data_IF_608914161906
#
_entry.id   IF_608914161906
#
_cell.length_a   1.000
_cell.length_b   1.000
_cell.length_c   1.000
_cell.angle_alpha   90.00
_cell.angle_beta   90.00
_cell.angle_gamma   90.00
#
_symmetry.space_group_name_H-M   'P 1'
#
loop_
_entity.id
_entity.type
_entity.pdbx_description
1 polymer ?
#
# COMPACT_ATOMS: atom_id res chain seq x y z
N UNK A 1 -9.77 -7.75 23.14
CA UNK A 1 -9.86 -6.19 22.74
C UNK A 1 -9.78 -6.36 21.49
N UNK A 2 -9.94 -5.42 20.82
CA UNK A 2 -10.27 -5.28 19.18
C UNK A 2 -9.28 -5.02 18.96
N UNK A 3 -8.22 -4.19 19.46
CA UNK A 3 -6.78 -3.63 19.01
C UNK A 3 -5.78 -5.42 18.73
N UNK A 4 -6.00 -6.43 18.99
CA UNK A 4 -5.06 -7.58 18.96
C UNK A 4 -5.50 -8.11 17.48
N UNK A 5 -6.61 -8.40 17.03
CA UNK A 5 -6.92 -8.18 15.63
C UNK A 5 -6.48 -7.52 15.05
N UNK A 6 -6.93 -6.09 14.91
CA UNK A 6 -6.36 -4.95 13.99
C UNK A 6 -5.05 -5.35 13.75
N UNK A 7 -4.00 -5.17 14.82
CA UNK A 7 -2.94 -5.51 14.67
C UNK A 7 -2.09 -6.51 13.97
N UNK A 8 -2.82 -7.50 14.21
CA UNK A 8 -2.55 -8.90 13.50
C UNK A 8 -2.61 -8.84 11.91
N UNK A 9 -3.87 -8.30 11.38
CA UNK A 9 -4.18 -7.70 9.90
C UNK A 9 -3.16 -6.87 9.67
N UNK A 10 -2.09 -5.64 10.54
CA UNK A 10 -1.61 -4.62 10.14
C UNK A 10 -0.28 -5.18 9.93
N UNK A 11 -0.05 -6.31 10.98
CA UNK A 11 1.57 -6.94 10.68
C UNK A 11 1.67 -8.06 9.49
N UNK A 12 0.46 -8.92 9.22
CA UNK A 12 0.08 -9.71 8.12
C UNK A 12 0.12 -8.85 6.76
N UNK A 13 -0.51 -7.56 6.64
CA UNK A 13 -0.19 -7.14 5.34
C UNK A 13 1.02 -6.49 5.29
N UNK A 14 1.65 -5.85 6.22
CA UNK A 14 3.16 -5.88 6.31
C UNK A 14 4.08 -6.60 5.95
N UNK A 15 4.01 -8.13 6.01
CA UNK A 15 4.64 -9.20 5.66
C UNK A 15 4.23 -9.80 4.54
N UNK A 16 2.83 -9.76 3.75
CA UNK A 16 2.51 -9.19 2.37
C UNK A 16 3.41 -8.10 1.81
N UNK A 17 2.94 -7.53 1.61
CA UNK A 17 4.06 -6.11 1.25
C UNK A 17 5.63 -6.30 1.09
N UNK A 18 5.96 -6.91 1.82
CA UNK A 18 6.96 -6.90 2.26
C UNK A 18 7.46 -8.24 0.95
N UNK A 19 6.84 -8.99 0.83
CA UNK A 19 7.14 -11.10 -0.03
C UNK A 19 7.00 -10.37 -1.46
N UNK A 20 5.52 -9.34 -1.47
CA UNK A 20 5.60 -8.92 -2.76
C UNK A 20 6.43 -8.39 -3.54
N UNK A 21 7.48 -7.50 -2.37
CA UNK A 21 8.52 -6.65 -3.06
C UNK A 21 9.40 -7.86 -3.34
N UNK A 22 10.17 -8.71 -2.28
CA UNK A 22 11.05 -9.19 -2.57
C UNK A 22 10.79 -10.23 -4.12
N UNK A 23 9.56 -10.53 -4.26
CA UNK A 23 9.72 -10.86 -5.32
C UNK A 23 9.18 -10.80 -7.10
N UNK A 24 8.95 -8.90 -6.87
CA UNK A 24 9.16 -8.36 -7.89
C UNK A 24 7.77 -7.86 -8.56
N UNK A 25 6.85 -8.31 -7.30
CA UNK A 25 5.44 -8.14 -7.87
C UNK A 25 5.29 -6.70 -7.82
N UNK A 26 6.18 -6.45 -6.78
CA UNK A 26 5.65 -4.92 -6.61
C UNK A 26 6.67 -4.11 -6.26
N UNK A 27 6.62 -2.42 -6.31
CA UNK A 27 7.80 -1.38 -6.33
C UNK A 27 7.69 -0.78 -5.60
N UNK A 28 8.59 0.38 -4.84
CA UNK A 28 7.57 1.72 -4.32
C UNK A 28 8.30 2.57 -4.81
N UNK A 29 8.22 3.75 -4.58
CA UNK A 29 8.72 5.28 -5.79
C UNK A 29 8.16 6.30 -5.05
N UNK A 30 9.13 7.13 -4.51
CA UNK A 30 8.81 8.50 -3.76
C UNK A 30 8.00 9.30 -4.68
N UNK A 31 6.64 9.74 -4.19
CA UNK A 31 5.74 10.34 -4.72
C UNK A 31 6.22 11.42 -5.24
N UNK A 32 7.09 12.57 -4.97
CA UNK A 32 7.78 13.15 -5.80
C UNK A 32 8.47 13.09 -7.11
N UNK A 33 8.94 11.75 -6.99
CA UNK A 33 9.79 11.17 -8.18
C UNK A 33 8.91 10.63 -9.30
N UNK A 34 7.32 10.65 -9.31
CA UNK A 34 6.94 10.27 -10.21
C UNK A 34 6.80 11.41 -11.42
N UNK A 35 6.55 9.92 -12.43
CA UNK A 35 6.12 10.36 -13.59
C UNK A 35 5.85 9.45 -14.57
N UNK A 36 5.62 9.80 -16.15
CA UNK A 36 4.83 9.22 -17.06
C UNK A 36 5.06 8.07 -16.74
N UNK A 37 5.77 7.24 -16.04
CA UNK A 37 6.33 6.03 -16.72
C UNK A 37 5.54 4.72 -15.16
N UNK A 38 4.90 5.68 -14.86
CA UNK A 38 3.93 5.43 -13.24
C UNK A 38 3.14 4.37 -13.59
N UNK A 39 2.90 2.94 -13.37
CA UNK A 39 2.40 1.90 -13.43
C UNK A 39 1.09 1.55 -11.73
N UNK A 40 0.31 2.13 -11.90
CA UNK A 40 -0.57 1.90 -10.59
C UNK A 40 -1.15 0.11 -10.61
N UNK A 41 -0.88 -0.49 -11.41
CA UNK A 41 -0.68 -1.77 -11.07
C UNK A 41 0.48 -2.50 -10.64
N UNK A 42 1.41 -1.90 -10.48
CA UNK A 42 2.79 -2.54 -10.11
C UNK A 42 3.68 -1.37 -8.56
N UNK A 43 3.80 -0.11 -8.88
CA UNK A 43 4.11 0.44 -8.33
C UNK A 43 3.37 1.35 -7.05
N UNK A 44 3.71 1.34 -6.03
CA UNK A 44 3.31 1.98 -4.58
C UNK A 44 3.64 3.22 -4.52
N UNK A 45 3.69 4.14 -4.57
CA UNK A 45 3.72 5.72 -4.43
C UNK A 45 4.48 5.68 -2.76
N UNK A 46 4.64 6.65 -1.98
CA UNK A 46 5.53 7.03 -0.57
C UNK A 46 5.26 8.32 -0.64
N UNK A 47 5.69 8.79 0.25
CA UNK A 47 5.85 10.09 1.08
C UNK A 47 6.17 9.67 2.71
N UNK A 48 6.24 10.40 3.38
CA UNK A 48 6.16 10.48 4.92
C UNK A 48 5.74 9.77 5.56
N UNK A 49 3.96 10.21 5.30
CA UNK A 49 3.41 10.02 6.01
C UNK A 49 2.38 8.63 5.09
N UNK A 50 2.42 8.89 3.80
CA UNK A 50 1.28 7.06 3.44
C UNK A 50 1.84 6.70 2.24
N UNK A 51 1.74 5.38 2.19
CA UNK A 51 1.56 4.42 0.76
C UNK A 51 0.23 5.10 0.06
N UNK A 52 0.41 4.93 -1.32
CA UNK A 52 -0.41 5.21 -1.82
C UNK A 52 -0.79 4.04 -3.01
N UNK A 53 -1.62 3.47 -2.76
CA UNK A 53 -1.80 2.22 -4.22
C UNK A 53 -2.95 2.10 -4.12
N UNK A 54 -3.30 1.48 -5.09
CA UNK A 54 -4.61 1.13 -5.81
C UNK A 54 -5.41 -0.26 -4.95
N UNK A 55 -7.27 -0.01 -4.91
CA UNK A 55 -7.50 -1.34 -4.51
C UNK A 55 -7.54 -2.49 -5.32
N UNK A 56 -7.18 -2.48 -6.23
CA UNK A 56 -6.80 -3.95 -7.09
C UNK A 56 -5.64 -4.22 -7.04
N UNK A 57 -4.24 -3.53 -6.57
CA UNK A 57 -3.05 -4.16 -6.51
C UNK A 57 -3.16 -4.29 -5.08
N UNK A 58 -4.00 -3.65 -3.91
CA UNK A 58 -3.96 -4.08 -2.97
C UNK A 58 -4.36 -6.16 -2.76
N UNK A 59 -5.65 -6.06 -3.40
CA UNK A 59 -6.69 -7.11 -3.49
C UNK A 59 -5.58 -8.01 -4.41
N UNK A 60 -4.87 -8.01 -4.91
CA UNK A 60 -3.62 -8.84 -5.89
C UNK A 60 -2.75 -9.54 -5.00
N UNK A 61 -2.12 -8.75 -3.95
CA UNK A 61 -0.99 -8.73 -3.17
C UNK A 61 -1.94 -9.61 -1.93
N UNK A 62 -2.99 -9.42 -1.88
CA UNK A 62 -3.41 -10.37 -0.43
C UNK A 62 -3.65 -11.75 -0.96
N UNK A 63 -3.98 -11.52 -2.44
CA UNK A 63 -4.72 -13.03 -2.84
C UNK A 63 -3.38 -13.85 -2.84
N UNK A 64 -2.54 -13.41 -3.65
CA UNK A 64 -1.00 -14.11 -4.00
C UNK A 64 -0.32 -14.40 -2.46
N UNK A 65 -0.41 -13.45 -1.91
CA UNK A 65 0.86 -13.47 -0.40
C UNK A 65 -0.06 -14.19 0.34
N UNK A 66 -1.29 -13.90 0.68
CA UNK A 66 -2.19 -14.42 1.69
C UNK A 66 -3.09 -14.94 1.46
N UNK A 67 -2.84 -17.03 0.88
CA UNK A 67 -4.03 -17.29 0.14
C UNK A 67 -5.30 -17.66 0.81
N UNK A 68 -5.12 -17.67 2.56
CA UNK A 68 -6.05 -18.22 3.13
C UNK A 68 -7.04 -17.48 3.22
N UNK A 69 -6.68 -15.86 3.20
CA UNK A 69 -7.57 -14.48 3.94
C UNK A 69 -8.23 -14.11 2.70
N UNK A 70 -9.60 -13.93 3.11
CA UNK A 70 -10.35 -13.15 1.96
C UNK A 70 -9.61 -11.77 1.76
N UNK A 71 -9.24 -10.76 0.51
CA UNK A 71 -8.91 -9.55 0.60
C UNK A 71 -9.99 -8.64 0.79
N UNK A 72 -10.98 -8.96 0.78
CA UNK A 72 -12.19 -7.72 0.91
C UNK A 72 -12.25 -7.86 2.67
N UNK A 73 -12.23 -8.80 3.43
CA UNK A 73 -11.83 -9.06 4.95
C UNK A 73 -10.65 -8.14 5.54
N UNK A 74 -9.53 -8.68 5.16
CA UNK A 74 -8.31 -7.80 5.49
C UNK A 74 -8.46 -6.52 5.07
N UNK A 75 -8.96 -5.88 3.86
CA UNK A 75 -9.37 -4.60 3.86
C UNK A 75 -9.92 -3.88 4.60
N UNK A 76 -11.73 -4.33 5.44
CA UNK A 76 -12.61 -4.11 5.93
C UNK A 76 -11.39 -3.90 7.40
N UNK A 77 -10.63 -5.18 7.78
CA UNK A 77 -10.19 -4.60 9.01
C UNK A 77 -9.11 -3.62 9.22
N UNK A 78 -8.89 -3.09 7.95
CA UNK A 78 -7.41 -2.16 8.03
C UNK A 78 -7.73 -1.07 8.27
N UNK A 79 -9.32 -0.93 7.29
CA UNK A 79 -10.10 0.55 7.73
C UNK A 79 -10.47 0.64 8.53
N UNK A 80 -11.27 -0.18 9.55
CA UNK A 80 -11.82 -0.20 10.53
C UNK A 80 -10.01 0.10 12.24
N UNK A 81 -9.33 -0.24 11.67
CA UNK A 81 -8.14 -0.06 12.22
C UNK A 81 -7.85 1.59 12.34
N UNK A 82 -7.95 1.67 11.00
CA UNK A 82 -7.23 3.60 10.84
C UNK A 82 -6.34 3.63 9.81
N UNK A 83 -5.62 2.31 9.60
CA UNK A 83 -4.28 2.11 8.94
C UNK A 83 -4.45 2.62 7.43
N UNK A 84 -5.79 1.90 6.45
CA UNK A 84 -6.37 1.98 5.63
C UNK A 84 -7.64 2.79 5.15
N UNK A 85 -6.99 3.51 4.19
CA UNK A 85 -8.29 5.18 4.12
C UNK A 85 -9.32 4.00 2.77
N UNK A 86 -10.46 4.87 2.62
CA UNK A 86 -11.28 4.61 1.60
C UNK A 86 -10.66 5.30 0.19
N UNK A 87 -11.09 4.67 -1.15
CA UNK A 87 -10.35 5.06 -2.47
C UNK A 87 -10.56 6.49 -2.23
N UNK A 88 -9.36 7.62 -2.81
CA UNK A 88 -9.94 8.80 -3.31
C UNK A 88 -9.24 9.08 -3.99
N UNK A 89 -9.59 9.79 -5.00
CA UNK A 89 -9.75 10.77 -6.30
C UNK A 89 -8.11 11.51 -6.07
N UNK A 90 -7.01 11.40 -6.80
CA UNK A 90 -5.65 12.30 -7.00
C UNK A 90 -5.33 12.34 -7.85
N UNK A 91 -4.83 13.59 -8.58
CA UNK A 91 -4.37 14.44 -10.06
C UNK A 91 -2.92 14.04 -9.79
N UNK A 92 -2.02 13.00 -10.48
CA UNK A 92 -0.98 13.17 -10.35
C UNK A 92 -0.12 14.04 -11.25
N UNK A 93 0.48 15.16 -11.54
CA UNK A 93 1.15 15.74 -12.59
C UNK A 93 2.30 15.20 -12.76
N UNK A 94 2.83 15.34 -14.31
CA UNK A 94 4.17 14.23 -15.00
C UNK A 94 4.87 16.01 -15.25
N UNK A 95 6.19 16.05 -15.31
CA UNK A 95 6.96 16.63 -16.50
C UNK A 95 6.50 16.49 -17.78
N UNK A 96 6.56 17.54 -18.90
CA UNK A 96 6.37 18.70 -18.58
C UNK A 96 5.06 19.37 -18.05
N UNK A 97 3.85 18.72 -19.01
CA UNK A 97 2.68 19.53 -18.22
C UNK A 97 1.32 18.33 -18.76
N UNK A 98 1.77 17.35 -18.62
CA UNK A 98 0.77 16.60 -18.61
C UNK A 98 0.45 15.93 -16.76
N UNK A 99 -0.89 15.41 -16.66
CA UNK A 99 -1.85 15.53 -15.66
C UNK A 99 -2.72 14.22 -15.66
N UNK A 100 -2.75 13.58 -15.20
CA UNK A 100 -3.88 12.17 -14.80
C UNK A 100 -4.73 11.93 -13.57
N UNK A 101 -5.60 11.80 -13.52
CA UNK A 101 -6.55 11.41 -12.03
C UNK A 101 -5.96 9.89 -12.25
N UNK A 102 -5.94 9.64 -10.78
CA UNK A 102 -6.17 8.15 -10.28
C UNK A 102 -6.57 8.02 -9.06
N UNK A 103 -7.21 6.91 -8.60
CA UNK A 103 -7.72 6.40 -7.57
C UNK A 103 -6.73 5.82 -6.57
N UNK A 104 -6.26 5.99 -5.30
CA UNK A 104 -5.73 5.52 -4.41
C UNK A 104 -6.31 5.46 -3.20
N UNK A 105 -6.10 4.47 -2.44
CA UNK A 105 -5.64 4.34 -0.98
C UNK A 105 -4.48 4.39 -0.61
N UNK A 106 -4.79 5.34 1.09
CA UNK A 106 -3.41 5.64 1.07
C UNK A 106 -3.58 4.58 2.91
N UNK A 107 -2.40 3.98 3.14
CA UNK A 107 -1.85 3.39 4.18
C UNK A 107 -1.15 4.16 4.92
N UNK A 108 -1.25 4.17 6.04
CA UNK A 108 -0.10 4.92 7.32
C UNK A 108 1.13 4.50 7.65
N UNK A 109 1.91 4.90 6.87
CA UNK A 109 3.18 4.37 7.32
C UNK A 109 3.73 3.56 8.63
N UNK A 110 3.44 4.53 9.32
CA UNK A 110 3.89 4.41 11.18
C UNK A 110 3.23 3.36 11.50
N UNK A 111 2.00 2.81 11.00
CA UNK A 111 1.23 1.70 11.31
C UNK A 111 1.52 0.60 10.52
N UNK A 112 2.74 0.40 9.39
CA UNK A 112 3.53 -0.35 8.73
C UNK A 112 4.74 -1.23 9.38
N UNK A 113 5.51 0.29 9.84
CA UNK A 113 6.54 0.21 10.92
C UNK A 113 6.35 -0.68 12.13
N UNK A 114 7.67 -1.74 12.02
CA UNK A 114 7.69 -2.64 13.27
C UNK A 114 8.70 -2.21 13.82
N UNK A 115 9.08 -1.52 15.36
CA UNK A 115 10.54 -1.49 16.03
C UNK A 115 11.44 -2.95 15.51
N UNK A 116 12.60 -2.74 15.10
CA UNK A 116 13.37 -3.28 15.05
C UNK A 116 13.92 -3.85 13.73
N UNK A 117 12.75 -3.47 12.65
CA UNK A 117 12.50 -3.68 11.24
C UNK A 117 12.64 -2.36 10.32
N UNK A 118 13.40 -3.39 9.02
CA UNK A 118 13.77 -2.44 7.96
C UNK A 118 11.99 -1.24 7.69
N UNK A 119 12.40 -0.45 7.30
CA UNK A 119 11.07 0.26 6.52
C UNK A 119 10.91 -0.59 4.94
N UNK A 120 9.34 -0.75 4.61
CA UNK A 120 9.33 -1.43 3.36
C UNK A 120 9.75 -0.78 2.24
N UNK A 121 10.59 0.48 2.24
CA UNK A 121 11.07 1.26 1.42
C UNK A 121 12.60 1.35 1.20
N UNK A 122 13.07 0.76 2.45
CA UNK A 122 14.40 0.68 2.86
C UNK A 122 14.61 -1.12 1.92
N UNK A 123 15.32 -1.17 1.41
CA UNK A 123 16.16 -2.33 0.74
C UNK A 123 18.01 -2.67 0.94
#
# INVERSE_FOLDING_TARGET
LATGKNQRCTSTLRNALYAARRCDMICFRPLEDVDSSFECQKEILYDDTYYYTSTALLKKIIKVQLRSYMPSDVLNRLKTAGVLSGSVPKTLTFAPNESKDFRFRTLLRSSLHQPGSRDLVEV
#
